data_IF_700787895660
#
_entry.id   IF_700787895660
#
_cell.length_a   1.000
_cell.length_b   1.000
_cell.length_c   1.000
_cell.angle_alpha   90.00
_cell.angle_beta   90.00
_cell.angle_gamma   90.00
#
_symmetry.space_group_name_H-M   'P 1'
#
loop_
_entity.id
_entity.type
_entity.pdbx_description
1 polymer ?
#
# COMPACT_ATOMS: atom_id res chain seq x y z
N UNK A 1 -7.64 31.22 -15.61
CA UNK A 1 -7.26 29.40 -15.51
C UNK A 1 -7.60 29.71 -13.99
N UNK A 2 -7.99 29.13 -12.91
CA UNK A 2 -7.82 28.57 -11.53
C UNK A 2 -7.09 27.64 -11.28
N UNK A 3 -6.10 27.75 -10.76
CA UNK A 3 -5.24 26.38 -10.62
C UNK A 3 -6.04 26.12 -8.82
N UNK A 4 -6.56 24.90 -8.78
CA UNK A 4 -7.39 24.79 -8.14
C UNK A 4 -6.05 24.15 -6.93
N UNK A 5 -5.62 24.99 -5.65
CA UNK A 5 -4.74 24.46 -4.86
C UNK A 5 -5.53 23.71 -3.84
N UNK A 6 -4.87 22.19 -4.34
CA UNK A 6 -5.56 21.12 -3.27
C UNK A 6 -5.12 21.56 -1.86
N UNK A 7 -6.44 21.77 -1.14
CA UNK A 7 -6.34 22.12 0.10
C UNK A 7 -5.82 21.22 1.11
N UNK A 8 -4.81 21.36 1.59
CA UNK A 8 -3.94 20.95 2.55
C UNK A 8 -4.73 19.83 3.39
N UNK A 9 -4.56 18.64 3.96
CA UNK A 9 -5.75 18.23 4.43
C UNK A 9 -4.90 18.40 5.77
N UNK A 10 -5.38 18.50 6.93
CA UNK A 10 -4.87 18.65 8.38
C UNK A 10 -5.31 17.54 9.29
N UNK A 11 -4.18 17.02 9.65
CA UNK A 11 -4.27 15.57 10.34
C UNK A 11 -4.04 15.43 11.61
N UNK A 12 -4.78 14.50 12.49
CA UNK A 12 -4.28 14.93 13.66
C UNK A 12 -3.70 12.90 13.89
N UNK A 13 -2.61 13.03 14.78
CA UNK A 13 -2.33 12.11 14.63
C UNK A 13 -2.87 11.28 16.76
N UNK A 14 -3.08 9.60 16.84
CA UNK A 14 -3.21 9.46 18.17
C UNK A 14 -2.84 7.89 18.63
N UNK A 15 -1.63 8.11 19.57
CA UNK A 15 -0.50 6.97 19.67
C UNK A 15 0.80 7.02 19.59
N UNK A 16 1.20 6.04 19.56
CA UNK A 16 3.09 6.26 19.53
C UNK A 16 3.08 6.06 18.33
N UNK A 17 3.66 7.48 17.83
CA UNK A 17 3.94 7.25 16.63
C UNK A 17 5.76 6.90 16.39
N UNK A 18 6.50 7.04 17.90
CA UNK A 18 7.98 6.52 17.53
C UNK A 18 8.11 4.88 17.89
N UNK A 19 7.16 4.24 17.44
CA UNK A 19 7.29 2.68 17.22
C UNK A 19 7.52 2.47 16.05
N UNK A 20 8.39 1.03 15.55
CA UNK A 20 8.93 0.59 14.34
C UNK A 20 8.39 0.55 13.50
N UNK A 21 6.77 -0.10 14.00
CA UNK A 21 5.75 -0.41 12.93
C UNK A 21 4.83 0.28 12.29
N UNK A 22 5.36 1.92 12.67
CA UNK A 22 4.60 2.89 12.12
C UNK A 22 5.57 3.85 11.54
N UNK A 23 6.58 3.81 11.63
CA UNK A 23 7.57 4.50 11.37
C UNK A 23 7.63 5.00 10.14
N UNK A 24 7.23 4.00 8.98
CA UNK A 24 7.04 4.12 7.32
C UNK A 24 5.68 5.16 7.17
N UNK A 25 4.77 4.89 7.81
CA UNK A 25 3.55 5.75 7.93
C UNK A 25 3.67 6.72 8.21
N UNK A 26 4.37 6.94 9.23
CA UNK A 26 4.21 8.27 9.94
C UNK A 26 5.11 9.55 9.13
N UNK A 27 6.75 8.87 8.58
CA UNK A 27 7.37 9.55 8.00
C UNK A 27 6.78 10.16 6.33
N UNK A 28 5.97 9.04 5.72
CA UNK A 28 4.93 9.17 4.52
C UNK A 28 4.03 10.64 5.05
N UNK A 29 3.72 10.65 5.80
CA UNK A 29 2.73 11.57 6.48
C UNK A 29 3.32 12.72 6.83
N UNK A 30 4.28 12.67 7.25
CA UNK A 30 5.03 14.40 7.11
C UNK A 30 5.62 14.71 5.60
N UNK A 31 5.98 13.93 4.86
CA UNK A 31 6.54 14.53 3.73
C UNK A 31 5.24 14.40 2.85
N UNK A 32 4.50 14.13 2.88
CA UNK A 32 3.55 14.16 1.81
C UNK A 32 2.81 15.35 1.64
N UNK A 33 2.66 16.32 0.54
CA UNK A 33 2.29 17.67 0.50
C UNK A 33 1.19 17.88 0.87
N UNK A 34 0.21 16.81 0.38
CA UNK A 34 -1.17 16.62 0.34
C UNK A 34 -1.90 16.76 2.13
N UNK A 35 -0.56 16.30 3.15
CA UNK A 35 -0.76 16.21 4.45
C UNK A 35 0.14 17.64 5.30
N UNK A 36 -0.88 17.90 6.42
CA UNK A 36 -0.34 18.79 7.81
C UNK A 36 -0.32 17.84 9.10
N UNK A 37 0.28 17.57 9.62
CA UNK A 37 -0.20 16.93 11.32
C UNK A 37 -0.01 17.96 11.82
N UNK A 38 -1.44 18.42 12.50
CA UNK A 38 -1.89 19.81 13.16
C UNK A 38 -1.88 19.70 14.58
N UNK A 39 -1.79 17.85 14.98
CA UNK A 39 -1.51 18.03 16.53
C UNK A 39 -1.51 15.84 16.14
N UNK A 40 -0.47 16.13 17.65
CA UNK A 40 -0.23 14.50 17.89
C UNK A 40 -0.38 14.09 19.49
N UNK A 41 -1.34 13.09 19.43
CA UNK A 41 -1.77 12.83 20.92
C UNK A 41 -1.06 11.75 21.55
N UNK A 42 -0.85 11.34 22.67
CA UNK A 42 -0.61 9.98 23.43
C UNK A 42 -1.32 8.83 23.21
N UNK A 43 -2.63 9.01 23.53
CA UNK A 43 -3.79 8.35 23.62
C UNK A 43 -4.93 8.67 23.18
N UNK A 44 -5.85 8.61 23.72
CA UNK A 44 -7.14 8.72 23.43
C UNK A 44 -8.19 10.07 24.07
N UNK A 45 -7.70 9.77 25.40
CA UNK A 45 -8.40 10.59 26.50
C UNK A 45 -7.70 11.36 26.38
N UNK A 46 -6.23 11.98 26.20
CA UNK A 46 -5.02 13.18 25.81
C UNK A 46 -5.58 13.86 24.62
N UNK A 47 -6.28 13.30 23.61
CA UNK A 47 -6.98 13.99 22.04
C UNK A 47 -8.12 14.30 22.63
N UNK A 48 -8.80 13.39 23.37
CA UNK A 48 -10.19 14.70 23.60
C UNK A 48 -9.92 15.70 24.46
N UNK A 49 -9.27 15.46 25.17
CA UNK A 49 -9.19 16.95 26.05
C UNK A 49 -8.58 18.07 25.69
N UNK A 50 -7.33 17.69 24.46
CA UNK A 50 -6.56 18.77 23.73
C UNK A 50 -7.02 19.18 22.42
N UNK A 51 -8.57 18.31 22.19
CA UNK A 51 -8.85 18.96 20.73
C UNK A 51 -9.46 20.35 20.45
N UNK A 52 -9.62 20.60 21.09
CA UNK A 52 -10.52 22.55 21.54
C UNK A 52 -8.99 23.70 21.18
N UNK A 53 -8.21 22.92 21.43
CA UNK A 53 -6.73 23.44 21.68
C UNK A 53 -5.95 23.85 20.18
N UNK A 54 -6.19 22.84 19.11
CA UNK A 54 -5.97 22.48 17.95
C UNK A 54 -5.69 23.97 17.26
N UNK A 55 -4.83 24.05 16.79
CA UNK A 55 -4.55 24.95 15.90
C UNK A 55 -5.18 25.45 14.43
N UNK A 56 -6.13 24.32 14.19
CA UNK A 56 -6.82 24.46 13.06
C UNK A 56 -7.79 22.74 12.89
N UNK A 57 -8.86 22.96 12.39
CA UNK A 57 -9.66 21.90 12.73
C UNK A 57 -9.23 20.88 11.88
N UNK A 58 -9.20 19.45 12.26
CA UNK A 58 -8.61 18.34 11.92
C UNK A 58 -9.74 18.15 10.88
N UNK A 59 -9.63 17.81 9.33
CA UNK A 59 -10.02 16.91 8.67
C UNK A 59 -10.08 15.30 8.47
N UNK A 60 -8.77 14.90 8.91
CA UNK A 60 -8.63 13.42 9.24
C UNK A 60 -7.70 12.91 10.54
N UNK A 61 -8.47 12.09 11.02
CA UNK A 61 -7.63 11.72 12.42
C UNK A 61 -7.28 9.88 12.18
N UNK A 62 -5.79 9.97 12.37
CA UNK A 62 -5.28 9.04 12.21
C UNK A 62 -4.86 8.41 13.66
N UNK A 63 -5.55 6.94 13.77
CA UNK A 63 -5.00 6.25 15.52
C UNK A 63 -4.07 5.11 14.91
N UNK A 64 -3.09 4.89 15.74
CA UNK A 64 -1.62 4.50 15.88
C UNK A 64 -2.13 3.09 16.76
N UNK A 65 -2.53 1.96 16.83
CA UNK A 65 -2.96 0.91 17.60
C UNK A 65 -1.77 -0.27 17.87
N UNK A 66 -0.72 -0.47 18.24
CA UNK A 66 0.61 -1.56 18.45
C UNK A 66 -0.24 -2.59 19.18
N UNK A 67 -1.16 -2.73 20.03
CA UNK A 67 -1.92 -4.01 20.59
C UNK A 67 -3.00 -3.83 20.70
N UNK A 68 -3.75 -5.03 20.86
CA UNK A 68 -5.42 -5.31 20.73
C UNK A 68 -5.77 -4.71 22.27
N UNK A 69 -5.47 -3.96 23.31
CA UNK A 69 -5.95 -3.70 24.37
C UNK A 69 -5.33 -2.56 24.69
N UNK A 70 -5.03 -1.52 23.93
CA UNK A 70 -4.32 -0.33 24.06
C UNK A 70 -4.80 0.49 24.62
N UNK A 71 -6.32 0.70 23.59
CA UNK A 71 -7.50 1.44 23.48
C UNK A 71 -8.92 0.87 24.49
N UNK A 72 -9.25 1.96 25.45
CA UNK A 72 -10.94 1.05 25.95
C UNK A 72 -12.12 1.35 24.69
N UNK A 73 -12.90 0.36 24.77
CA UNK A 73 -14.02 0.84 23.65
C UNK A 73 -14.79 1.94 24.05
N UNK A 74 -14.78 2.53 25.59
CA UNK A 74 -15.47 3.70 25.81
C UNK A 74 -14.58 4.69 25.09
N UNK A 75 -12.93 4.62 25.17
CA UNK A 75 -12.45 6.02 24.62
C UNK A 75 -12.40 5.99 22.96
N UNK A 76 -12.88 4.78 22.86
CA UNK A 76 -13.04 4.60 21.15
C UNK A 76 -14.49 4.89 20.45
N UNK A 77 -15.36 5.03 21.32
CA UNK A 77 -16.62 5.30 21.05
C UNK A 77 -16.59 6.68 20.60
N UNK A 78 -15.93 7.57 22.38
CA UNK A 78 -16.28 8.37 22.24
C UNK A 78 -15.32 9.73 21.42
N UNK A 79 -13.95 8.57 20.82
CA UNK A 79 -13.35 9.61 19.79
C UNK A 79 -14.16 9.30 18.55
N UNK A 80 -15.20 8.04 18.12
CA UNK A 80 -16.20 7.52 17.18
C UNK A 80 -17.14 9.31 17.08
N UNK A 81 -17.91 9.14 17.79
CA UNK A 81 -18.41 10.44 18.14
C UNK A 81 -18.36 11.87 18.33
N UNK A 82 -16.82 11.84 18.30
CA UNK A 82 -16.14 13.30 18.35
C UNK A 82 -15.54 13.20 16.93
N UNK A 83 -15.45 12.43 16.13
CA UNK A 83 -15.11 12.59 14.76
C UNK A 83 -16.07 12.23 13.68
N UNK A 84 -17.68 12.66 14.01
CA UNK A 84 -18.72 12.02 13.09
C UNK A 84 -18.72 12.63 11.89
N UNK A 85 -18.28 13.95 11.75
CA UNK A 85 -18.14 14.68 10.37
C UNK A 85 -16.52 14.58 9.95
N UNK A 86 -15.73 13.91 10.40
CA UNK A 86 -14.00 13.51 9.95
C UNK A 86 -14.16 12.26 9.35
N UNK A 87 -12.67 12.22 8.82
CA UNK A 87 -11.90 10.65 8.56
C UNK A 87 -11.32 10.14 9.71
N UNK A 88 -11.63 9.15 10.07
CA UNK A 88 -11.26 8.38 10.94
C UNK A 88 -10.37 7.15 10.91
N UNK A 89 -9.44 6.86 10.78
CA UNK A 89 -9.08 5.21 10.46
C UNK A 89 -7.95 5.06 11.62
N UNK A 90 -8.45 3.64 12.35
CA UNK A 90 -7.12 2.92 13.00
C UNK A 90 -6.19 2.45 12.45
N UNK A 91 -4.98 2.66 12.42
CA UNK A 91 -3.59 2.12 11.32
C UNK A 91 -2.94 1.26 12.77
N UNK A 92 -3.65 -0.08 12.20
CA UNK A 92 -3.05 -1.53 13.56
C UNK A 92 -1.91 -1.93 13.58
N UNK A 93 -1.21 -2.31 14.53
CA UNK A 93 0.06 -3.12 13.80
C UNK A 93 -0.02 -4.86 13.92
N UNK A 94 1.02 -5.49 13.78
CA UNK A 94 0.87 -6.62 13.54
C UNK A 94 0.45 -7.60 14.67
N UNK A 95 0.46 -7.00 15.88
CA UNK A 95 0.27 -7.62 16.99
C UNK A 95 -1.64 -7.61 17.46
N UNK A 96 -2.18 -6.64 16.65
CA UNK A 96 -3.72 -6.52 16.45
C UNK A 96 -4.29 -7.39 15.25
N UNK A 97 -3.48 -7.92 14.05
CA UNK A 97 -4.01 -8.80 13.11
C UNK A 97 -5.16 -10.13 13.88
N UNK A 98 -5.27 -10.49 14.96
CA UNK A 98 -6.26 -11.18 15.60
C UNK A 98 -7.44 -10.55 16.08
N UNK A 99 -7.32 -9.21 16.10
CA UNK A 99 -8.51 -8.61 16.55
C UNK A 99 -9.76 -8.86 15.32
N UNK A 100 -11.24 -8.91 16.05
CA UNK A 100 -11.82 -9.04 15.07
C UNK A 100 -12.71 -10.54 15.09
N UNK A 101 -11.48 -11.58 15.34
CA UNK A 101 -12.03 -12.92 15.84
C UNK A 101 -12.24 -12.35 17.21
N UNK A 102 -11.63 -12.56 18.13
CA UNK A 102 -12.28 -12.73 19.70
C UNK A 102 -12.18 -11.47 20.71
N UNK A 103 -12.32 -10.13 19.79
CA UNK A 103 -12.37 -8.56 20.56
C UNK A 103 -12.49 -7.78 18.96
N UNK A 104 -13.96 -6.95 18.94
CA UNK A 104 -13.81 -6.07 17.57
C UNK A 104 -13.85 -4.80 18.57
N UNK A 105 -12.89 -4.04 19.00
CA UNK A 105 -12.82 -2.48 19.76
C UNK A 105 -13.46 -1.19 18.67
N UNK A 106 -12.87 -2.10 17.50
CA UNK A 106 -12.81 -0.72 16.17
C UNK A 106 -14.23 -0.76 14.92
N UNK A 107 -15.01 -0.84 14.62
CA UNK A 107 -15.79 -0.88 13.86
C UNK A 107 -14.88 -1.62 12.19
N UNK A 108 -15.09 -2.37 11.07
CA UNK A 108 -14.37 -3.02 10.13
C UNK A 108 -14.14 -1.72 9.66
N UNK A 109 -15.07 -0.62 9.02
CA UNK A 109 -14.86 0.28 8.12
C UNK A 109 -13.56 1.32 8.72
N UNK A 110 -13.11 1.56 9.94
CA UNK A 110 -12.48 1.82 10.83
C UNK A 110 -11.39 1.54 10.77
N UNK A 111 -10.74 0.19 10.75
CA UNK A 111 -9.89 -0.56 11.27
C UNK A 111 -8.92 -0.82 9.95
N UNK A 112 -7.48 -0.42 9.83
CA UNK A 112 -6.70 -0.51 9.00
C UNK A 112 -5.59 -1.18 9.11
N UNK A 113 -5.27 -2.15 8.64
CA UNK A 113 -3.85 -2.53 8.22
C UNK A 113 -2.73 -1.91 8.57
N UNK A 114 -1.48 -1.30 9.49
CA UNK A 114 -0.60 -0.46 8.83
C UNK A 114 0.40 -1.00 7.51
N UNK A 115 0.13 -2.03 7.32
CA UNK A 115 0.54 -2.39 5.69
C UNK A 115 -0.13 -1.40 4.43
N UNK A 116 -1.59 -1.26 4.87
CA UNK A 116 -2.41 -0.76 3.89
C UNK A 116 -2.59 0.84 4.02
N UNK A 117 -2.32 1.40 5.28
CA UNK A 117 -2.37 2.27 5.64
C UNK A 117 -2.09 3.45 5.09
N UNK A 118 -0.93 3.64 4.23
CA UNK A 118 -0.61 4.70 3.26
C UNK A 118 -1.53 4.70 1.77
N UNK A 119 -1.68 3.26 1.00
CA UNK A 119 -3.09 3.23 0.38
C UNK A 119 -4.13 3.67 0.94
N UNK A 120 -4.47 3.67 1.70
CA UNK A 120 -6.34 3.79 2.56
C UNK A 120 -6.03 5.26 2.28
N UNK A 121 -5.02 5.64 3.07
CA UNK A 121 -5.25 7.27 3.64
C UNK A 121 -5.22 7.87 2.10
N UNK A 122 -4.15 7.62 1.57
CA UNK A 122 -3.99 8.19 -0.04
C UNK A 122 -5.29 8.14 -1.06
N UNK A 123 -5.86 7.15 -0.50
CA UNK A 123 -7.34 7.03 -0.98
C UNK A 123 -8.63 7.91 -0.75
N UNK A 124 -8.50 8.16 0.81
CA UNK A 124 -9.30 9.24 1.63
C UNK A 124 -8.57 10.72 1.43
N UNK A 125 -7.65 10.61 0.81
CA UNK A 125 -6.89 12.37 0.77
C UNK A 125 -7.78 12.47 -0.44
N UNK A 126 -7.68 11.73 -1.30
CA UNK A 126 -8.40 12.18 -2.92
C UNK A 126 -9.80 12.02 -2.58
N UNK A 127 -10.55 11.32 -2.26
CA UNK A 127 -11.57 12.04 -1.90
C UNK A 127 -12.14 12.99 -0.88
N UNK A 128 -11.20 13.66 0.06
CA UNK A 128 -11.56 14.81 0.50
C UNK A 128 -11.20 16.05 -0.99
N UNK A 129 -10.13 15.78 -1.29
CA UNK A 129 -10.09 16.32 -2.71
C UNK A 129 -11.16 16.66 -3.42
N UNK A 130 -12.06 15.52 -3.91
CA UNK A 130 -13.28 15.12 -4.57
C UNK A 130 -14.65 15.90 -3.94
N UNK A 131 -14.59 15.98 -2.97
CA UNK A 131 -15.91 16.26 -2.00
C UNK A 131 -16.83 14.88 -1.88
N UNK A 132 -15.77 13.68 -1.43
CA UNK A 132 -16.71 12.40 -1.11
C UNK A 132 -16.86 12.49 0.02
N UNK A 133 -17.82 11.61 0.17
CA UNK A 133 -18.30 11.26 2.02
C UNK A 133 -17.29 10.49 2.56
N UNK A 134 -17.19 10.41 3.81
CA UNK A 134 -16.68 9.86 4.63
C UNK A 134 -17.02 8.19 4.28
N UNK A 135 -16.23 7.30 4.80
CA UNK A 135 -17.05 5.90 5.60
C UNK A 135 -17.60 5.85 6.26
N UNK A 136 -19.29 5.16 6.10
CA UNK A 136 -19.78 5.49 7.56
C UNK A 136 -19.16 4.39 8.07
N UNK A 137 -19.17 4.39 9.82
CA UNK A 137 -18.50 3.51 10.73
C UNK A 137 -19.25 2.15 11.03
N UNK A 138 -20.63 2.47 10.42
CA UNK A 138 -21.86 1.07 10.54
C UNK A 138 -21.27 0.06 9.36
N UNK A 139 -20.45 0.51 8.33
CA UNK A 139 -20.59 -0.06 7.65
C UNK A 139 -20.57 -1.65 7.88
N UNK A 140 -21.02 -3.11 7.14
CA UNK A 140 -20.98 -4.30 7.23
C UNK A 140 -19.34 -4.59 6.62
N UNK A 141 -18.67 -5.52 7.05
CA UNK A 141 -17.26 -5.94 6.45
C UNK A 141 -17.41 -5.85 5.01
N UNK A 142 -18.18 -6.37 4.31
CA UNK A 142 -18.42 -6.74 2.76
C UNK A 142 -18.78 -5.88 2.02
N UNK A 143 -19.43 -4.34 2.55
CA UNK A 143 -19.30 -3.48 2.41
C UNK A 143 -18.50 -2.65 2.31
N UNK A 144 -17.25 -2.10 3.67
CA UNK A 144 -16.48 -2.33 4.12
C UNK A 144 -15.17 -1.97 2.63
N UNK A 145 -15.01 -3.65 2.05
CA UNK A 145 -14.40 -3.86 1.25
C UNK A 145 -14.84 -3.38 -0.18
N UNK A 146 -16.17 -4.17 -0.83
CA UNK A 146 -16.65 -3.11 -1.57
C UNK A 146 -16.25 -1.54 -2.01
N UNK A 147 -16.24 -0.80 -0.77
CA UNK A 147 -16.34 0.79 -0.83
C UNK A 147 -14.70 1.07 -0.42
N UNK A 148 -13.83 0.22 -0.42
CA UNK A 148 -12.12 0.26 -0.37
C UNK A 148 -11.62 -0.15 -2.12
N UNK A 149 -12.70 -1.42 -2.36
CA UNK A 149 -12.42 -1.90 -3.83
C UNK A 149 -12.90 -0.31 -4.97
N UNK A 150 -13.89 0.06 -4.67
CA UNK A 150 -14.35 1.08 -5.62
C UNK A 150 -13.89 2.24 -5.56
N UNK A 151 -13.09 2.64 -4.45
CA UNK A 151 -12.22 3.60 -3.98
C UNK A 151 -11.19 3.29 -4.88
N UNK A 152 -10.50 1.98 -5.27
CA UNK A 152 -9.54 1.69 -5.79
C UNK A 152 -9.93 1.75 -7.78
N UNK A 153 -11.36 1.57 -7.75
CA UNK A 153 -12.03 1.37 -9.35
C UNK A 153 -12.51 2.88 -9.47
N UNK A 154 -11.75 4.14 -9.03
CA UNK A 154 -11.57 5.82 -9.45
C UNK A 154 -11.01 5.42 -10.63
N UNK A 155 -11.61 5.37 -11.94
CA UNK A 155 -11.42 5.49 -13.24
C UNK A 155 -9.93 6.29 -13.91
N UNK A 156 -8.75 5.97 -13.07
CA UNK A 156 -8.03 6.25 -13.31
C UNK A 156 -7.82 5.44 -14.20
N UNK A 157 -8.02 4.74 -15.81
CA UNK A 157 -7.80 3.72 -16.53
C UNK A 157 -6.67 3.79 -16.52
N UNK A 158 -5.88 2.39 -16.05
CA UNK A 158 -3.78 1.71 -15.87
C UNK A 158 -3.62 2.40 -17.11
N UNK A 159 -4.48 2.95 -18.37
CA UNK A 159 -4.05 3.53 -19.65
C UNK A 159 -2.56 3.82 -19.44
N UNK A 160 -2.09 2.96 -20.26
CA UNK A 160 -0.96 2.72 -20.01
C UNK A 160 0.04 1.57 -19.87
N UNK A 161 -0.39 0.82 -19.30
CA UNK A 161 -0.16 -0.46 -19.05
C UNK A 161 -0.04 -1.49 -19.67
N UNK A 162 -0.62 -1.53 -21.38
CA UNK A 162 -1.22 -1.95 -22.41
C UNK A 162 0.29 -1.84 -23.29
N UNK A 163 0.79 -0.76 -22.76
CA UNK A 163 2.07 -0.95 -23.94
C UNK A 163 3.22 -1.53 -22.86
N UNK A 164 3.19 -1.59 -21.37
CA UNK A 164 4.58 -2.86 -21.11
C UNK A 164 4.06 -4.13 -21.29
N UNK A 165 5.00 -4.44 -20.49
CA UNK A 165 5.43 -6.11 -20.61
C UNK A 165 5.97 -6.28 -19.34
N UNK A 166 5.01 -7.33 -18.62
CA UNK A 166 5.75 -8.25 -17.03
C UNK A 166 6.31 -9.16 -17.33
N UNK A 167 7.13 -9.79 -16.68
CA UNK A 167 7.98 -10.77 -16.39
C UNK A 167 7.16 -11.44 -15.14
N UNK A 168 7.02 -12.67 -14.89
CA UNK A 168 6.65 -13.20 -13.78
C UNK A 168 7.30 -14.68 -13.61
N UNK A 169 8.15 -14.58 -11.86
CA UNK A 169 9.35 -15.57 -11.87
C UNK A 169 8.94 -15.94 -10.86
N UNK A 170 8.71 -17.55 -10.74
CA UNK A 170 8.57 -18.08 -9.43
C UNK A 170 8.74 -19.95 -10.11
N UNK A 171 9.13 -20.63 -8.75
CA UNK A 171 9.23 -21.74 -8.77
C UNK A 171 7.68 -22.10 -9.20
N UNK A 172 6.79 -22.23 -8.75
CA UNK A 172 5.61 -22.25 -8.26
C UNK A 172 4.43 -22.24 -9.59
N UNK A 173 4.77 -23.33 -10.82
CA UNK A 173 3.19 -22.99 -11.63
C UNK A 173 2.47 -22.15 -11.72
N UNK A 174 1.55 -22.71 -10.54
CA UNK A 174 0.37 -22.37 -10.27
C UNK A 174 0.18 -20.79 -9.88
N UNK A 175 0.83 -20.51 -9.19
CA UNK A 175 1.27 -18.96 -8.77
C UNK A 175 1.41 -18.17 -9.90
N UNK A 176 2.75 -18.48 -10.89
CA UNK A 176 2.91 -17.79 -12.05
C UNK A 176 1.68 -17.68 -13.06
N UNK A 177 0.55 -18.57 -12.85
CA UNK A 177 -0.38 -18.34 -14.08
C UNK A 177 -1.36 -17.40 -12.94
N UNK A 178 -1.29 -17.57 -12.05
CA UNK A 178 -2.51 -16.93 -11.50
C UNK A 178 -2.50 -15.28 -11.19
N UNK A 179 -0.97 -14.62 -11.36
CA UNK A 179 0.15 -13.23 -11.40
C UNK A 179 -0.44 -12.87 -12.68
N UNK A 180 0.24 -13.73 -13.89
CA UNK A 180 -0.17 -13.45 -15.68
C UNK A 180 -1.34 -12.92 -15.70
N UNK A 181 -2.72 -14.15 -14.87
CA UNK A 181 -4.26 -13.80 -15.25
C UNK A 181 -4.47 -12.61 -14.34
N UNK A 182 -4.33 -12.26 -13.60
CA UNK A 182 -4.56 -10.84 -12.78
C UNK A 182 -3.71 -9.63 -13.42
N UNK A 183 -2.69 -9.68 -14.11
CA UNK A 183 -1.86 -8.80 -14.64
C UNK A 183 -2.57 -8.47 -15.99
N UNK A 184 -3.03 -9.44 -16.54
CA UNK A 184 -3.98 -9.43 -17.93
C UNK A 184 -5.42 -8.81 -17.31
N UNK A 185 -5.79 -9.01 -16.49
CA UNK A 185 -6.92 -7.94 -16.14
C UNK A 185 -7.23 -6.27 -16.07
N UNK A 186 -5.86 -6.56 -15.66
CA UNK A 186 -5.44 -4.64 -15.63
C UNK A 186 -4.87 -4.25 -16.97
N UNK A 187 -4.54 -5.06 -17.93
CA UNK A 187 -4.59 -4.74 -19.28
C UNK A 187 -2.83 -4.68 -19.45
N UNK A 188 -1.54 -5.39 -19.00
CA UNK A 188 -0.33 -5.80 -18.33
C UNK A 188 -0.57 -7.11 -19.38
N UNK A 189 0.61 -6.77 -20.10
CA UNK A 189 0.93 -7.93 -20.94
C UNK A 189 1.89 -8.81 -20.14
N UNK A 190 1.89 -10.06 -20.11
CA UNK A 190 2.64 -10.62 -19.26
C UNK A 190 3.44 -12.02 -19.35
N UNK A 191 4.63 -12.81 -19.26
CA UNK A 191 5.32 -13.98 -19.54
C UNK A 191 5.87 -14.21 -18.18
N UNK A 192 5.84 -16.14 -18.38
CA UNK A 192 5.60 -16.52 -16.62
C UNK A 192 6.90 -17.14 -17.20
N UNK A 193 8.00 -16.95 -16.16
CA UNK A 193 9.29 -17.73 -16.49
C UNK A 193 9.60 -18.82 -15.01
N UNK A 194 9.89 -20.14 -15.09
CA UNK A 194 11.08 -20.68 -13.40
C UNK A 194 11.51 -20.13 -13.17
N UNK A 195 12.18 -19.80 -11.95
CA UNK A 195 13.18 -19.58 -11.52
C UNK A 195 14.63 -19.18 -12.58
N UNK A 196 14.91 -18.17 -12.76
CA UNK A 196 16.64 -17.98 -13.62
C UNK A 196 17.47 -18.15 -12.41
N UNK A 197 18.54 -19.10 -12.53
CA UNK A 197 20.00 -19.25 -12.33
C UNK A 197 21.34 -18.68 -13.01
N UNK A 198 22.17 -18.66 -12.11
CA UNK A 198 23.32 -18.68 -13.06
C UNK A 198 23.69 -19.67 -13.96
N UNK A 199 23.31 -20.72 -13.65
CA UNK A 199 23.89 -22.23 -14.10
C UNK A 199 22.98 -22.42 -15.31
N UNK A 200 21.86 -21.63 -15.20
CA UNK A 200 20.54 -22.54 -16.61
C UNK A 200 20.51 -21.34 -16.87
N UNK A 201 21.00 -21.00 -18.30
CA UNK A 201 20.32 -20.50 -19.37
C UNK A 201 18.85 -20.75 -20.00
N UNK A 202 17.97 -20.26 -18.84
CA UNK A 202 16.73 -20.65 -19.46
C UNK A 202 16.22 -19.44 -20.61
N UNK A 203 16.05 -19.72 -21.70
CA UNK A 203 16.04 -19.57 -22.99
C UNK A 203 14.41 -19.31 -23.29
N UNK A 204 13.18 -18.41 -22.70
CA UNK A 204 12.11 -18.60 -22.44
C UNK A 204 11.35 -19.27 -23.91
N UNK A 205 10.87 -20.11 -23.71
CA UNK A 205 10.39 -20.19 -25.53
C UNK A 205 9.14 -19.69 -25.91
N UNK A 206 8.93 -18.55 -25.15
CA UNK A 206 8.38 -17.18 -26.07
C UNK A 206 8.32 -16.18 -25.50
N UNK A 207 9.84 -15.66 -25.75
CA UNK A 207 10.44 -14.02 -25.46
C UNK A 207 9.15 -13.13 -25.84
N UNK A 208 8.69 -12.62 -25.33
CA UNK A 208 8.36 -11.04 -25.53
C UNK A 208 8.51 -10.47 -26.66
N UNK A 209 7.97 -9.68 -27.75
CA UNK A 209 8.55 -8.62 -28.27
C UNK A 209 8.80 -7.60 -27.89
N UNK A 210 9.96 -7.21 -27.57
CA UNK A 210 9.57 -6.24 -26.69
C UNK A 210 10.43 -6.03 -25.26
N UNK A 211 10.86 -4.91 -24.79
CA UNK A 211 11.45 -4.93 -23.64
C UNK A 211 10.45 -5.31 -22.65
N UNK A 212 10.76 -5.82 -21.42
CA UNK A 212 10.81 -5.88 -20.35
C UNK A 212 10.92 -4.86 -19.37
N UNK A 213 9.45 -4.62 -19.17
CA UNK A 213 9.55 -3.34 -18.15
C UNK A 213 9.18 -3.83 -16.50
N UNK A 214 8.76 -4.64 -16.41
CA UNK A 214 8.05 -4.87 -14.79
C UNK A 214 8.52 -6.61 -14.82
N UNK A 215 9.28 -6.66 -13.29
CA UNK A 215 9.34 -8.28 -13.02
C UNK A 215 8.69 -8.23 -11.91
N UNK A 216 7.90 -9.47 -11.78
CA UNK A 216 7.44 -9.91 -10.37
C UNK A 216 8.14 -11.30 -9.86
N UNK A 217 8.70 -11.27 -8.76
CA UNK A 217 9.72 -12.28 -8.44
C UNK A 217 8.94 -12.62 -6.98
N UNK A 218 8.61 -14.17 -7.61
CA UNK A 218 8.48 -14.77 -5.94
C UNK A 218 9.50 -14.75 -5.28
N UNK A 219 9.22 -14.07 -3.79
CA UNK A 219 10.54 -14.69 -2.59
C UNK A 219 10.15 -15.30 -2.33
N UNK A 220 9.40 -16.49 -1.86
CA UNK A 220 9.40 -17.92 -1.03
C UNK A 220 9.47 -19.05 -2.31
N UNK A 221 10.21 -20.20 -1.24
CA UNK A 221 10.84 -20.04 -0.36
C UNK A 221 11.62 -18.94 -0.21
N UNK A 222 12.12 -18.21 0.77
CA UNK A 222 13.68 -17.55 0.98
C UNK A 222 15.00 -18.42 0.92
N UNK A 223 15.86 -18.26 0.27
CA UNK A 223 16.87 -18.82 0.64
C UNK A 223 17.95 -18.63 -1.02
N UNK A 224 18.99 -19.12 -0.93
CA UNK A 224 20.01 -18.90 -1.93
C UNK A 224 19.66 -18.93 -3.31
N UNK A 225 18.61 -19.64 -3.84
CA UNK A 225 17.72 -20.36 -4.80
C UNK A 225 17.35 -19.00 -5.62
N UNK A 226 16.54 -18.40 -4.78
CA UNK A 226 15.87 -17.42 -4.65
C UNK A 226 16.98 -15.84 -4.87
N UNK A 227 17.76 -15.82 -4.46
CA UNK A 227 19.16 -14.56 -3.94
C UNK A 227 19.38 -14.77 -5.47
N UNK A 228 20.35 -15.92 -6.27
CA UNK A 228 20.37 -16.05 -7.59
C UNK A 228 19.98 -15.72 -8.33
N UNK A 229 18.04 -15.62 -8.35
CA UNK A 229 17.30 -15.71 -9.17
C UNK A 229 17.38 -14.07 -9.21
N UNK A 230 16.67 -13.69 -8.06
CA UNK A 230 16.71 -11.82 -8.41
C UNK A 230 18.04 -11.52 -8.76
N UNK A 231 19.06 -11.90 -8.41
CA UNK A 231 20.70 -11.51 -8.84
C UNK A 231 20.83 -11.56 -10.74
N UNK A 232 20.39 -12.59 -11.39
CA UNK A 232 20.13 -12.98 -12.67
C UNK A 232 18.73 -12.55 -13.03
N UNK A 233 18.17 -11.83 -12.62
CA UNK A 233 16.69 -11.12 -13.33
C UNK A 233 17.02 -9.79 -12.92
N UNK A 234 17.93 -9.42 -12.56
CA UNK A 234 18.56 -8.13 -12.66
C UNK A 234 19.88 -8.34 -13.65
N UNK A 235 20.13 -8.53 -13.93
CA UNK A 235 21.09 -8.76 -15.09
C UNK A 235 20.24 -9.17 -16.10
N UNK A 236 19.37 -10.03 -16.28
CA UNK A 236 18.87 -9.63 -17.85
C UNK A 236 17.96 -9.01 -17.84
N UNK A 237 17.44 -8.19 -17.14
CA UNK A 237 16.60 -7.38 -17.25
C UNK A 237 16.83 -6.22 -16.59
N UNK A 238 18.34 -4.95 -16.57
CA UNK A 238 18.53 -4.27 -15.61
C UNK A 238 17.37 -2.86 -15.90
N UNK A 239 17.15 -2.67 -16.98
CA UNK A 239 16.04 -1.23 -16.66
C UNK A 239 14.54 -1.73 -16.68
N UNK A 240 14.03 -3.14 -15.85
CA UNK A 240 12.91 -3.32 -15.11
C UNK A 240 12.60 -2.77 -13.99
N UNK A 241 11.30 -2.72 -13.55
CA UNK A 241 11.70 -2.50 -11.93
C UNK A 241 11.29 -3.81 -11.63
N UNK A 242 11.44 -4.28 -10.23
CA UNK A 242 11.05 -5.55 -10.07
C UNK A 242 10.95 -5.54 -8.79
N UNK A 243 9.40 -6.46 -8.50
CA UNK A 243 8.89 -6.26 -7.33
C UNK A 243 8.61 -7.64 -6.90
N UNK A 244 9.31 -7.86 -5.64
CA UNK A 244 8.84 -8.72 -4.81
C UNK A 244 8.04 -9.22 -3.98
N UNK A 245 7.65 -10.65 -4.83
CA UNK A 245 6.23 -10.97 -3.68
C UNK A 245 6.31 -11.84 -2.44
N UNK A 246 5.88 -12.01 -1.76
CA UNK A 246 6.24 -12.86 -0.66
C UNK A 246 5.06 -12.77 0.29
N UNK A 247 4.77 -14.29 1.29
CA UNK A 247 4.14 -14.68 1.93
C UNK A 247 4.36 -13.84 3.18
N UNK A 248 5.70 -13.30 3.61
CA UNK A 248 6.08 -12.66 4.81
C UNK A 248 7.10 -11.75 4.54
N UNK A 249 6.80 -10.76 3.87
CA UNK A 249 7.88 -9.32 3.78
C UNK A 249 8.91 -9.10 4.51
N UNK A 250 8.81 -9.27 5.89
CA UNK A 250 9.81 -8.75 7.27
C UNK A 250 10.58 -10.26 8.00
N UNK A 251 9.89 -11.44 7.34
CA UNK A 251 10.57 -12.62 7.92
C UNK A 251 11.94 -12.99 7.42
N UNK A 252 12.88 -12.74 7.60
CA UNK A 252 14.16 -13.09 7.45
C UNK A 252 15.06 -12.56 5.68
N UNK A 253 14.12 -11.85 4.88
CA UNK A 253 14.87 -11.14 4.01
C UNK A 253 15.95 -10.58 4.33
N UNK A 254 17.26 -10.63 3.69
CA UNK A 254 18.04 -9.89 4.41
C UNK A 254 18.04 -8.07 3.11
N UNK A 255 18.33 -7.26 4.66
CA UNK A 255 17.66 -5.74 3.87
C UNK A 255 18.52 -5.41 3.20
N UNK A 256 20.24 -5.64 2.69
CA UNK A 256 20.47 -5.46 2.06
C UNK A 256 20.36 -6.53 0.88
N UNK A 257 20.19 -7.45 -0.08
CA UNK A 257 19.91 -8.09 -1.18
C UNK A 257 18.59 -7.34 -1.08
N UNK A 258 17.86 -7.07 -0.68
CA UNK A 258 16.40 -6.26 -1.06
C UNK A 258 16.86 -5.32 -1.97
N UNK A 259 17.38 -4.14 -0.95
CA UNK A 259 17.64 -3.09 -1.44
C UNK A 259 18.58 -3.07 -2.75
N UNK A 260 19.66 -3.94 -3.05
CA UNK A 260 20.42 -4.20 -4.23
C UNK A 260 19.33 -4.30 -5.20
N UNK A 261 18.42 -5.42 -5.60
CA UNK A 261 17.81 -6.06 -6.58
C UNK A 261 16.58 -5.66 -6.59
N UNK A 262 15.66 -5.65 -5.52
CA UNK A 262 14.22 -4.98 -5.59
C UNK A 262 13.76 -3.59 -5.31
N UNK A 263 12.62 -3.09 -6.06
CA UNK A 263 12.11 -1.59 -6.20
C UNK A 263 11.26 -1.74 -4.99
N UNK A 264 10.42 -2.84 -4.44
CA UNK A 264 9.63 -3.26 -3.60
C UNK A 264 9.27 -4.50 -3.62
N UNK A 265 8.52 -4.38 -2.44
CA UNK A 265 7.46 -5.74 -1.92
C UNK A 265 6.20 -5.66 -1.99
N UNK A 266 5.46 -6.93 -2.06
CA UNK A 266 3.94 -6.85 -2.59
C UNK A 266 4.12 -8.09 -1.59
N UNK A 267 3.22 -7.82 -0.42
CA UNK A 267 2.88 -9.20 0.25
C UNK A 267 1.79 -9.99 -0.21
N UNK A 268 1.73 -11.40 -0.29
CA UNK A 268 0.59 -12.34 -0.84
C UNK A 268 -0.66 -12.22 -1.05
N UNK A 269 -0.59 -12.19 0.86
CA UNK A 269 -1.87 -11.68 1.04
C UNK A 269 -2.85 -10.78 1.12
N UNK A 270 -2.15 -9.69 0.13
CA UNK A 270 -2.92 -8.50 0.14
C UNK A 270 -2.18 -8.09 -1.53
N UNK A 271 -2.16 -9.12 -2.58
CA UNK A 271 -1.31 -9.10 -3.94
C UNK A 271 -2.27 -7.67 -4.65
N UNK A 272 -3.58 -7.67 -4.25
CA UNK A 272 -4.43 -7.51 -5.43
C UNK A 272 -4.25 -6.07 -5.13
N UNK A 273 -4.08 -5.79 -3.89
CA UNK A 273 -4.35 -4.07 -3.51
C UNK A 273 -2.77 -3.73 -3.60
N UNK A 274 -2.04 -4.22 -3.12
CA UNK A 274 -0.33 -3.73 -3.29
C UNK A 274 -0.17 -3.86 -4.72
N UNK A 275 -0.35 -4.74 -5.69
CA UNK A 275 -0.05 -4.83 -7.01
C UNK A 275 -0.62 -3.51 -7.24
N UNK A 276 -1.47 -3.34 -7.67
CA UNK A 276 -2.45 -2.15 -8.45
C UNK A 276 -1.85 -0.44 -7.71
N UNK A 277 -1.99 -0.18 -6.17
CA UNK A 277 -1.42 0.58 -5.45
C UNK A 277 0.37 0.66 -6.28
N UNK A 278 1.14 -0.11 -6.36
CA UNK A 278 2.84 -0.49 -7.72
C UNK A 278 2.39 0.29 -9.04
N UNK A 279 1.56 -0.54 -9.41
CA UNK A 279 1.14 -0.16 -10.74
C UNK A 279 1.21 1.51 -11.37
N UNK A 280 0.22 2.25 -10.18
CA UNK A 280 -0.10 3.48 -10.42
C UNK A 280 0.53 4.53 -10.46
N UNK A 281 1.78 3.98 -9.05
CA UNK A 281 2.58 4.54 -9.02
C UNK A 281 3.72 4.66 -9.92
N UNK A 282 4.09 3.67 -10.67
CA UNK A 282 5.28 3.58 -11.76
C UNK A 282 4.63 4.03 -13.02
N UNK A 283 3.04 4.42 -13.37
CA UNK A 283 2.47 4.81 -14.24
C UNK A 283 2.56 6.10 -14.03
N UNK A 284 2.53 6.89 -12.90
CA UNK A 284 2.61 8.42 -12.92
C UNK A 284 3.80 8.96 -12.58
N UNK A 285 5.08 7.78 -12.57
CA UNK A 285 6.53 8.58 -12.37
C UNK A 285 6.97 8.21 -14.34
N UNK A 286 6.27 7.20 -14.53
CA UNK A 286 6.81 7.36 -15.93
C UNK A 286 5.90 8.57 -17.13
N UNK A 287 4.77 9.42 -16.80
CA UNK A 287 3.74 10.23 -16.88
C UNK A 287 5.03 11.05 -17.03
N UNK A 288 5.33 11.50 -15.57
CA UNK A 288 6.44 12.64 -15.23
C UNK A 288 7.65 12.91 -16.01
N UNK A 289 8.84 11.84 -16.33
CA UNK A 289 9.65 11.51 -17.23
C UNK A 289 9.20 12.01 -18.41
N UNK A 290 7.96 11.50 -19.33
CA UNK A 290 7.89 11.92 -20.65
C UNK A 290 7.60 13.76 -21.06
N UNK A 291 7.22 14.00 -19.36
CA UNK A 291 6.85 15.75 -19.86
C UNK A 291 8.22 16.34 -19.37
N UNK A 292 9.04 16.00 -18.98
CA UNK A 292 10.75 16.46 -18.44
C UNK A 292 11.13 16.34 -20.22
N UNK A 293 10.82 15.32 -20.43
CA UNK A 293 11.88 14.70 -22.12
C UNK A 293 11.45 15.78 -23.13
N UNK A 294 10.04 16.65 -22.94
CA UNK A 294 10.21 17.32 -24.08
C UNK A 294 10.20 18.59 -24.09
N UNK A 295 10.68 19.17 -22.51
CA UNK A 295 10.68 20.55 -22.55
C UNK A 295 12.64 20.58 -22.30
#
# INVERSE_FOLDING_TARGET
MNFFQSDVCNVVLIGSASRREFSTLVSWLRQNPATRIVGHFKDIGTSLDGWDILAADPEMTVVLQSWSDEFSQSDVNHLIGRTLFQRLLCCFGPWCESDGRNRAVWPDALHVSVRLAESVIAAELHRIDSGGPSIPPTLARDEVFAHRMDTTADGQSLSGLQEMIGAVISPDRVFRKTVCSTLRDYGLRSVHLPLITSRRRIVPKETPRGPIHLVFHDLDPWGELTEDSLAAARRMFPSSTVLGIASMPDAGISTEIVDAHIDAVIPKLDFENGLRWHLKCLLESHRQERVHSYS
#
